data_IF_293245070944
#
_entry.id   IF_293245070944
#
_cell.length_a   1.000
_cell.length_b   1.000
_cell.length_c   1.000
_cell.angle_alpha   90.00
_cell.angle_beta   90.00
_cell.angle_gamma   90.00
#
_symmetry.space_group_name_H-M   'P 1'
#
loop_
_entity.id
_entity.type
_entity.pdbx_description
1 polymer ?
#
# COMPACT_ATOMS: atom_id res chain seq x y z
N UNK A 1 -3.13 30.95 4.38
CA UNK A 1 -2.36 30.60 3.59
C UNK A 1 -2.62 29.02 2.97
N UNK A 2 -3.66 28.15 4.10
CA UNK A 2 -4.40 26.70 3.88
C UNK A 2 -5.46 26.76 2.89
N UNK A 3 -6.62 28.06 2.56
CA UNK A 3 -7.55 27.80 1.86
C UNK A 3 -7.48 28.62 0.54
N UNK A 4 -5.97 29.11 0.04
CA UNK A 4 -5.51 28.99 -1.09
C UNK A 4 -4.98 27.70 -2.08
N UNK A 5 -4.31 26.82 -1.26
CA UNK A 5 -4.00 25.58 -1.36
C UNK A 5 -5.18 24.51 -1.00
N UNK A 6 -6.18 24.38 -0.37
CA UNK A 6 -6.75 23.68 -0.92
C UNK A 6 -7.91 24.03 -2.17
N UNK A 7 -8.23 25.00 -2.43
CA UNK A 7 -8.64 25.08 -3.75
C UNK A 7 -7.65 24.79 -4.90
N UNK A 8 -6.35 24.81 -5.13
CA UNK A 8 -5.63 24.37 -6.02
C UNK A 8 -4.86 22.69 -5.97
N UNK A 9 -5.48 22.29 -5.23
CA UNK A 9 -5.81 20.48 -4.52
C UNK A 9 -7.07 19.89 -5.47
N UNK A 10 -7.89 20.56 -5.73
CA UNK A 10 -9.05 20.37 -5.98
C UNK A 10 -9.05 20.36 -7.35
N UNK A 11 -8.30 21.01 -8.13
CA UNK A 11 -8.29 21.09 -9.34
C UNK A 11 -6.93 20.38 -10.36
N UNK A 12 -6.36 20.06 -9.84
CA UNK A 12 -5.19 18.95 -9.73
C UNK A 12 -5.60 17.56 -10.14
N UNK A 13 -5.43 16.69 -11.30
CA UNK A 13 -5.15 15.46 -11.57
C UNK A 13 -4.79 14.42 -10.45
N UNK A 14 -5.38 13.64 -10.11
CA UNK A 14 -4.60 12.64 -9.46
C UNK A 14 -3.01 12.05 -9.55
N UNK A 15 -2.91 12.25 -11.13
CA UNK A 15 -1.41 11.99 -10.85
C UNK A 15 -0.21 12.50 -10.84
N UNK A 16 -0.85 14.04 -10.64
CA UNK A 16 0.23 15.13 -9.86
C UNK A 16 0.29 15.45 -8.50
N UNK A 17 -0.39 14.28 -8.01
CA UNK A 17 -0.32 13.90 -6.06
C UNK A 17 -0.28 12.39 -5.82
N UNK A 18 -0.26 11.95 -6.73
CA UNK A 18 -0.13 10.14 -6.13
C UNK A 18 1.35 10.51 -5.98
N UNK A 19 2.19 9.00 -5.28
CA UNK A 19 2.92 8.39 -5.60
C UNK A 19 3.74 7.46 -6.76
N UNK A 20 4.82 8.05 -7.23
CA UNK A 20 4.80 6.81 -8.60
C UNK A 20 4.81 5.38 -8.58
N UNK A 21 4.40 4.37 -9.39
CA UNK A 21 4.19 3.43 -9.07
C UNK A 21 5.43 2.77 -9.03
N UNK A 22 6.47 3.15 -9.56
CA UNK A 22 8.28 2.53 -9.51
C UNK A 22 8.81 3.27 -8.40
N UNK A 23 7.97 4.49 -7.16
CA UNK A 23 8.10 4.33 -5.73
C UNK A 23 7.88 3.98 -4.75
N UNK A 24 6.82 3.30 -5.33
CA UNK A 24 5.81 2.80 -4.29
C UNK A 24 6.59 1.05 -3.08
N UNK A 25 6.44 1.75 -1.96
CA UNK A 25 6.82 0.30 -1.32
C UNK A 25 5.43 -0.53 -1.68
N UNK A 26 5.34 -1.89 -1.46
CA UNK A 26 4.55 -2.53 -1.69
C UNK A 26 5.54 -4.28 -1.17
N UNK A 27 4.06 -5.01 -0.89
CA UNK A 27 3.88 -6.46 -0.22
C UNK A 27 3.59 -7.55 -1.42
N UNK A 28 4.85 -7.81 -2.13
CA UNK A 28 4.71 -9.14 -2.51
C UNK A 28 3.87 -10.66 -1.97
N UNK A 29 2.97 -11.17 -2.20
CA UNK A 29 1.91 -12.04 -1.27
C UNK A 29 3.18 -13.51 -2.10
N UNK A 30 4.00 -13.61 -2.88
CA UNK A 30 4.47 -14.43 -2.96
C UNK A 30 5.96 -14.80 -2.71
N UNK A 31 6.62 -13.89 -1.72
CA UNK A 31 7.67 -13.13 -0.80
C UNK A 31 7.54 -14.20 0.25
N UNK A 32 8.82 -15.51 0.54
CA UNK A 32 8.62 -15.93 1.88
C UNK A 32 8.64 -15.37 3.15
N UNK A 33 8.43 -15.74 4.12
CA UNK A 33 8.00 -15.35 5.58
C UNK A 33 9.52 -14.54 6.19
N UNK A 34 10.52 -14.24 5.72
CA UNK A 34 11.99 -14.12 6.08
C UNK A 34 11.64 -12.55 5.37
N UNK A 35 11.06 -12.65 4.01
CA UNK A 35 11.53 -11.24 3.35
C UNK A 35 10.20 -10.52 3.84
N UNK A 36 8.96 -10.43 3.90
CA UNK A 36 7.74 -9.96 4.64
C UNK A 36 8.38 -9.41 6.03
N UNK A 37 8.98 -10.56 6.65
CA UNK A 37 9.27 -10.02 8.11
C UNK A 37 9.91 -8.61 8.04
N UNK A 38 11.33 -8.99 6.98
CA UNK A 38 12.06 -8.13 6.89
C UNK A 38 11.20 -6.47 6.08
N UNK A 39 10.67 -6.60 5.24
CA UNK A 39 9.91 -5.55 5.13
C UNK A 39 8.96 -5.10 5.67
N UNK A 40 8.38 -5.82 6.65
CA UNK A 40 7.54 -4.93 7.47
C UNK A 40 8.63 -4.25 8.41
N UNK A 41 9.80 -4.33 8.85
CA UNK A 41 10.42 -3.96 10.08
C UNK A 41 11.01 -2.38 9.27
N UNK A 42 11.79 -2.49 7.82
CA UNK A 42 11.96 -1.69 7.36
C UNK A 42 11.30 -0.48 6.90
N UNK A 43 10.11 -1.01 6.10
CA UNK A 43 8.72 0.14 6.37
C UNK A 43 8.67 0.97 7.28
N UNK A 44 8.56 2.53 6.59
CA UNK A 44 7.73 3.27 7.69
C UNK A 44 6.29 3.44 7.86
N UNK A 45 5.90 2.94 6.39
CA UNK A 45 4.70 3.23 5.93
C UNK A 45 3.44 1.84 7.00
N UNK A 46 2.35 2.64 7.36
CA UNK A 46 1.33 2.05 8.15
C UNK A 46 0.29 1.17 6.94
N UNK A 47 0.31 0.99 5.58
CA UNK A 47 -0.17 0.59 4.93
C UNK A 47 0.82 0.42 3.31
N UNK A 48 0.75 -0.71 2.71
CA UNK A 48 1.41 -1.09 1.51
C UNK A 48 0.20 -2.20 0.77
N UNK A 49 0.23 -1.59 -0.51
CA UNK A 49 -0.21 -2.50 -1.59
C UNK A 49 -0.07 -3.46 -1.89
N UNK A 50 -0.46 -4.56 -1.51
CA UNK A 50 -0.37 -5.38 -1.71
C UNK A 50 -0.67 -6.33 -3.34
N UNK A 51 0.68 -6.87 -4.14
CA UNK A 51 0.36 -7.26 -5.19
C UNK A 51 1.04 -9.37 -5.45
N UNK A 52 0.66 -9.69 -6.24
CA UNK A 52 0.62 -11.34 -6.20
C UNK A 52 1.88 -11.17 -7.42
N UNK A 53 3.63 -11.77 -7.00
CA UNK A 53 4.35 -11.63 -7.70
C UNK A 53 4.96 -10.37 -8.58
N UNK A 54 3.94 -9.82 -8.44
CA UNK A 54 4.20 -8.50 -9.93
C UNK A 54 3.62 -7.19 -9.00
N UNK A 55 4.47 -5.81 -9.25
CA UNK A 55 3.68 -4.38 -8.92
C UNK A 55 2.32 -4.23 -9.85
N UNK A 56 2.20 -4.81 -11.11
CA UNK A 56 1.28 -4.60 -11.64
C UNK A 56 0.01 -5.52 -11.91
N UNK A 57 -0.09 -6.34 -10.62
CA UNK A 57 -0.50 -7.26 -10.16
C UNK A 57 -1.35 -7.46 -8.87
N UNK A 58 -2.04 -5.67 -8.55
CA UNK A 58 -2.01 -5.38 -7.51
C UNK A 58 -3.84 -6.47 -7.12
N UNK A 59 -3.86 -6.82 -6.16
CA UNK A 59 -4.93 -7.68 -4.83
C UNK A 59 -5.51 -6.23 -4.48
N UNK A 60 -5.06 -5.55 -3.95
CA UNK A 60 -5.62 -4.44 -2.84
C UNK A 60 -4.22 -4.13 -1.91
N UNK A 61 -4.46 -3.70 -0.47
CA UNK A 61 -4.21 -2.73 0.56
C UNK A 61 -4.07 -4.15 1.82
N UNK A 62 -2.68 -3.81 2.49
CA UNK A 62 -2.18 -4.58 3.74
C UNK A 62 -2.35 -3.26 4.76
N UNK A 63 -2.59 -3.96 6.23
CA UNK A 63 -2.30 -2.93 7.39
C UNK A 63 -1.10 -3.46 8.18
N UNK A 64 0.23 -2.69 7.88
CA UNK A 64 1.33 -3.23 8.42
C UNK A 64 1.20 -4.13 9.74
N UNK A 65 0.39 -3.38 10.59
CA UNK A 65 0.05 -3.53 12.17
C UNK A 65 -1.02 -4.92 11.99
N UNK A 66 -1.65 -5.38 11.08
CA UNK A 66 -2.81 -6.61 11.43
C UNK A 66 -1.55 -7.92 10.74
N UNK A 67 -0.67 -7.49 9.85
CA UNK A 67 -0.13 -8.32 9.66
C UNK A 67 1.46 -8.85 10.65
N UNK A 68 1.44 -7.72 10.94
CA UNK A 68 2.79 -7.91 12.12
C UNK A 68 2.17 -8.31 13.52
N UNK A 69 0.59 -8.11 13.62
CA UNK A 69 0.19 -8.68 15.20
C UNK A 69 0.03 -10.43 14.67
N UNK A 70 -0.47 -10.82 13.42
CA UNK A 70 -0.50 -12.17 13.31
C UNK A 70 0.78 -12.51 13.78
N UNK A 71 2.16 -12.35 13.22
CA UNK A 71 3.06 -12.71 12.88
C UNK A 71 3.56 -12.91 14.87
N UNK A 72 3.39 -12.02 15.63
CA UNK A 72 3.63 -11.88 17.05
C UNK A 72 3.03 -12.90 17.80
N UNK A 73 1.40 -13.05 17.26
CA UNK A 73 0.58 -13.95 17.70
C UNK A 73 0.64 -15.49 17.48
N UNK A 74 1.91 -15.78 16.93
CA UNK A 74 2.35 -16.73 16.44
C UNK A 74 1.69 -17.62 15.64
N UNK A 75 1.04 -16.92 14.77
CA UNK A 75 0.30 -18.11 13.48
C UNK A 75 1.13 -17.75 12.50
N UNK A 76 1.14 -18.79 11.33
CA UNK A 76 1.41 -18.94 10.47
C UNK A 76 0.70 -17.38 9.40
N UNK A 77 2.23 -17.47 9.01
CA UNK A 77 1.89 -15.93 8.24
C UNK A 77 1.54 -16.12 6.87
N UNK A 78 -0.32 -15.76 6.83
CA UNK A 78 -0.74 -15.73 5.90
C UNK A 78 -1.17 -14.42 5.40
N UNK A 79 -0.50 -13.67 4.72
CA UNK A 79 -0.59 -12.38 4.14
C UNK A 79 -1.32 -11.99 3.31
N UNK A 80 -1.98 -13.14 2.84
CA UNK A 80 -3.36 -12.67 2.20
C UNK A 80 -4.78 -12.52 2.83
N UNK A 81 -4.50 -13.18 3.47
CA UNK A 81 -5.98 -12.75 4.73
C UNK A 81 -6.03 -11.57 5.04
N UNK A 82 -4.92 -10.70 5.30
CA UNK A 82 -5.20 -9.81 5.67
C UNK A 82 -5.14 -8.68 4.45
N UNK A 83 -5.22 -8.90 3.34
CA UNK A 83 -5.49 -7.89 2.26
C UNK A 83 -7.06 -6.95 1.75
N UNK A 84 -6.89 -6.39 2.00
CA UNK A 84 -8.50 -5.64 1.67
C UNK A 84 -8.50 -4.53 0.89
N UNK A 85 -9.85 -4.68 0.02
CA UNK A 85 -10.19 -4.54 -1.33
C UNK A 85 -9.68 -2.79 -1.70
N UNK A 86 -8.74 -2.21 -2.51
CA UNK A 86 -8.42 -0.88 -2.45
C UNK A 86 -9.34 0.24 -3.30
N UNK A 87 -9.88 1.12 -3.26
CA UNK A 87 -10.52 1.53 -4.11
C UNK A 87 -9.64 2.25 -5.02
N UNK A 88 -10.33 2.42 -6.44
CA UNK A 88 -9.32 2.09 -7.82
C UNK A 88 -10.04 3.55 -8.11
N UNK A 89 -9.03 4.77 -8.65
CA UNK A 89 -9.29 5.94 -9.02
C UNK A 89 -8.59 6.09 -10.25
N UNK A 90 -9.27 6.47 -11.19
CA UNK A 90 -8.04 7.12 -13.10
C UNK A 90 -7.59 8.02 -12.18
N UNK A 91 -6.02 7.50 -13.03
CA UNK A 91 -5.21 9.12 -13.00
C UNK A 91 -5.76 10.44 -13.39
N UNK A 92 -6.15 10.28 -14.35
CA UNK A 92 -7.18 12.02 -14.67
C UNK A 92 -8.01 12.44 -13.69
N UNK A 93 -8.44 11.68 -13.01
CA UNK A 93 -9.40 12.33 -12.44
C UNK A 93 -9.45 13.62 -11.02
N UNK A 94 -10.36 14.18 -10.97
CA UNK A 94 -10.28 15.50 -9.76
C UNK A 94 -9.23 14.77 -8.27
N UNK A 95 -8.34 15.29 -7.62
CA UNK A 95 -7.86 14.88 -6.82
C UNK A 95 -8.25 15.38 -5.52
#
# INVERSE_FOLDING_TARGET
RMIAGVMRLGDRAVRAVMTPRTEVDWINLQSDEAAIKRLLIETQHSRLPAGDGNVDAMVGVVQTRDVLAAILGGKVLEPRQHVRAAPIVHDQADA
#
